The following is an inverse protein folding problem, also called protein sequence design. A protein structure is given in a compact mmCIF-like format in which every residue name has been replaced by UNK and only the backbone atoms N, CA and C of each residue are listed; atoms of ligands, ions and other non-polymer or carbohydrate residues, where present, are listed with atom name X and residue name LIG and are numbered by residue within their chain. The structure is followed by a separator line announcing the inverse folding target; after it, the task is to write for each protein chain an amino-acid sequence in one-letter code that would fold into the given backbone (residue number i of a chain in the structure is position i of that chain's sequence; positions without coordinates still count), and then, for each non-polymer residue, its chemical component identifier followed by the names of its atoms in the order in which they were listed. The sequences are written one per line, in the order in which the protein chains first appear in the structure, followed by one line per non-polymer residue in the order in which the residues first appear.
data_IF_321200398998
#
_entry.id   IF_321200398998
#
_cell.length_a   1.000
_cell.length_b   1.000
_cell.length_c   1.000
_cell.angle_alpha   90.00
_cell.angle_beta   90.00
_cell.angle_gamma   90.00
#
_symmetry.space_group_name_H-M   'P 1'
#
loop_
_entity.id
_entity.type
_entity.pdbx_description
1 polymer ?
#
# COMPACT_ATOMS: atom_id res chain seq x y z
N UNK A 1 -11.06 2.59 21.92
CA UNK A 1 -10.47 1.14 23.05
C UNK A 1 -9.71 0.51 22.22
N UNK A 2 -8.70 -0.23 22.67
CA UNK A 2 -8.37 -1.09 21.55
C UNK A 2 -9.29 -1.97 21.14
N UNK A 3 -10.39 -2.35 21.53
CA UNK A 3 -11.79 -3.81 21.55
C UNK A 3 -12.69 -2.60 20.56
N UNK A 4 -12.92 -1.36 20.17
CA UNK A 4 -13.37 -0.96 19.48
C UNK A 4 -13.23 -1.01 18.11
N UNK A 5 -14.40 -1.56 17.41
CA UNK A 5 -14.81 -2.36 16.02
C UNK A 5 -14.11 -1.06 14.99
N UNK A 6 -14.58 0.28 15.46
CA UNK A 6 -14.36 1.28 13.95
C UNK A 6 -12.73 1.59 13.84
N UNK A 7 -12.15 1.64 15.63
CA UNK A 7 -10.30 1.20 15.20
C UNK A 7 -9.89 0.31 14.57
N UNK A 8 -10.43 -0.83 14.45
CA UNK A 8 -10.05 -2.17 13.53
C UNK A 8 -10.11 -1.79 12.48
N UNK A 9 -11.05 -1.34 11.87
CA UNK A 9 -11.38 -0.94 10.95
C UNK A 9 -10.69 0.09 10.28
N UNK A 10 -10.31 1.01 10.65
CA UNK A 10 -9.43 2.33 10.51
C UNK A 10 -8.10 1.65 10.33
N UNK A 11 -7.34 0.61 10.92
CA UNK A 11 -6.17 0.02 10.98
C UNK A 11 -5.83 -0.44 9.90
N UNK A 12 -7.14 -1.78 9.60
CA UNK A 12 -7.17 -2.31 7.98
C UNK A 12 -7.26 -1.61 7.10
N UNK A 13 -7.92 -0.48 7.13
CA UNK A 13 -7.73 0.44 6.07
C UNK A 13 -6.16 1.28 5.62
N UNK A 14 -5.83 1.95 7.14
CA UNK A 14 -4.08 1.89 6.90
C UNK A 14 -3.28 1.05 6.53
N UNK A 15 -3.55 -0.37 6.57
CA UNK A 15 -2.65 -1.35 6.43
C UNK A 15 -2.67 -1.38 4.53
N UNK A 16 -4.27 -1.08 4.25
CA UNK A 16 -4.37 -1.30 2.83
C UNK A 16 -3.48 -0.18 2.04
N UNK A 17 -3.09 0.50 2.56
CA UNK A 17 -2.04 1.75 2.00
C UNK A 17 -0.75 1.28 2.52
N UNK A 18 -0.38 0.90 3.60
CA UNK A 18 1.13 0.78 3.91
C UNK A 18 1.63 -0.64 3.19
N UNK A 19 1.19 -1.47 2.46
CA UNK A 19 1.16 -2.72 2.19
C UNK A 19 2.24 -2.55 0.96
N UNK A 20 1.33 -1.79 -0.33
CA UNK A 20 2.10 -1.22 -1.13
C UNK A 20 3.32 -0.77 -0.97
N UNK A 21 3.19 0.38 0.04
CA UNK A 21 4.70 1.04 0.34
C UNK A 21 5.39 0.23 0.25
N UNK A 22 4.99 -0.86 1.64
CA UNK A 22 6.36 -1.19 2.11
C UNK A 22 7.01 -2.50 0.99
N UNK A 23 6.25 -2.49 0.11
CA UNK A 23 6.48 -3.80 -0.75
C UNK A 23 7.63 -2.91 -2.04
N UNK A 24 7.45 -1.13 -2.34
CA UNK A 24 8.37 -0.65 -3.05
C UNK A 24 9.50 0.13 -2.32
N UNK A 25 9.70 -0.10 -0.57
CA UNK A 25 10.47 0.16 0.22
C UNK A 25 11.67 -0.88 -0.01
N UNK A 26 11.01 -2.28 -0.20
CA UNK A 26 11.83 -3.44 0.22
C UNK A 26 12.27 -3.24 -0.91
N UNK A 27 11.97 -2.94 -2.34
CA UNK A 27 12.06 -3.30 -3.74
C UNK A 27 14.06 -2.30 -3.73
N UNK A 28 13.86 -1.26 -3.14
CA UNK A 28 14.39 0.25 -3.10
C UNK A 28 15.58 -0.69 -2.76
N UNK A 29 15.56 -1.70 -1.03
CA UNK A 29 16.52 -1.74 -0.01
C UNK A 29 17.22 -3.35 -0.70
N UNK A 30 16.63 -3.54 -1.58
CA UNK A 30 17.24 -4.68 -2.56
C UNK A 30 19.09 -4.29 -3.19
N UNK A 31 19.78 -5.05 -2.64
CA UNK A 31 21.25 -4.44 -2.92
C UNK A 31 21.46 -4.04 -4.32
N UNK A 32 20.59 -5.13 -5.46
CA UNK A 32 20.89 -4.71 -6.54
C UNK A 32 19.43 -3.89 -7.15
N UNK A 33 20.74 -2.93 -6.77
CA UNK A 33 20.53 -1.51 -7.67
C UNK A 33 19.54 -1.43 -8.82
N UNK A 34 18.17 -1.55 -9.05
CA UNK A 34 17.43 -1.40 -9.88
C UNK A 34 17.39 -0.22 -10.63
N UNK A 35 17.23 -0.58 -11.96
CA UNK A 35 16.98 -0.02 -13.09
C UNK A 35 16.22 1.53 -12.54
N UNK A 36 16.02 2.99 -12.87
CA UNK A 36 15.89 3.59 -12.60
C UNK A 36 14.57 3.40 -13.23
N UNK A 37 13.79 3.10 -14.34
CA UNK A 37 12.85 2.55 -14.97
C UNK A 37 11.94 1.80 -13.87
N UNK A 38 12.90 0.21 -13.31
CA UNK A 38 12.40 -0.90 -12.43
C UNK A 38 11.47 -0.12 -11.58
N UNK A 39 11.99 1.21 -10.57
CA UNK A 39 11.23 1.50 -9.52
C UNK A 39 10.15 2.57 -9.86
N UNK A 40 10.25 3.30 -11.06
CA UNK A 40 9.24 3.92 -11.51
C UNK A 40 8.03 3.17 -11.55
N UNK A 41 8.48 1.72 -12.43
CA UNK A 41 7.21 0.83 -12.31
C UNK A 41 6.90 0.15 -11.20
N UNK A 42 7.46 0.18 -10.20
CA UNK A 42 7.02 -0.30 -8.76
C UNK A 42 6.21 0.54 -8.02
N UNK A 43 6.39 1.92 -8.25
CA UNK A 43 5.72 3.42 -7.74
C UNK A 43 4.46 3.01 -8.66
N UNK A 44 4.42 3.17 -9.97
CA UNK A 44 2.97 3.43 -10.39
C UNK A 44 2.77 1.98 -10.08
N UNK A 45 2.76 0.91 -9.74
CA UNK A 45 1.97 -0.28 -9.13
C UNK A 45 1.44 -0.06 -7.85
N UNK A 46 2.33 0.27 -7.15
CA UNK A 46 1.77 0.96 -5.60
C UNK A 46 0.87 1.91 -5.65
N UNK A 47 1.21 2.83 -6.69
CA UNK A 47 -0.15 4.15 -6.54
C UNK A 47 -1.65 3.63 -7.11
N UNK A 48 -1.39 2.60 -7.96
CA UNK A 48 -2.70 1.85 -8.88
C UNK A 48 -3.33 0.86 -7.72
N UNK A 49 -2.58 0.38 -6.86
CA UNK A 49 -2.61 -1.17 -5.69
C UNK A 49 -3.52 0.36 -4.58
N UNK A 50 -3.04 0.90 -4.25
CA UNK A 50 -3.67 2.31 -3.30
C UNK A 50 -5.04 2.45 -3.96
N UNK A 51 -5.19 3.29 -5.29
CA UNK A 51 -6.48 3.19 -5.27
C UNK A 51 -7.17 2.70 -5.42
N UNK A 52 -7.11 1.35 -5.86
CA UNK A 52 -7.67 0.21 -6.58
C UNK A 52 -8.01 -0.30 -5.09
N UNK A 53 -7.46 -0.34 -3.89
CA UNK A 53 -7.78 -0.80 -2.52
C UNK A 53 -8.81 0.18 -2.00
N UNK A 54 -8.65 1.64 -2.09
CA UNK A 54 -9.77 2.38 -1.67
C UNK A 54 -11.00 2.64 -2.53
N UNK A 55 -10.80 2.19 -3.94
CA UNK A 55 -12.54 2.59 -4.52
C UNK A 55 -13.29 1.23 -4.00
N UNK A 56 -13.09 0.15 -3.05
CA UNK A 56 -14.00 -0.59 -2.25
C UNK A 56 -14.77 -0.10 -1.13
N UNK A 57 -15.33 0.59 -1.10
CA UNK A 57 -16.64 0.53 -0.20
C UNK A 57 -17.67 1.34 -0.90
N UNK A 58 -18.11 1.27 -1.93
CA UNK A 58 -19.45 1.92 -1.52
C UNK A 58 -20.50 1.13 -0.66
N UNK A 59 -20.97 1.99 0.49
CA UNK A 59 -21.67 1.43 1.30
C UNK A 59 -22.91 1.72 0.62
N UNK A 60 -23.11 0.28 0.08
CA UNK A 60 -25.45 0.26 -0.19
C UNK A 60 -26.06 0.70 0.91
#
# INVERSE_FOLDING_TARGET
TIFDADFWESCMQLLKICVPLVKVLRLVDSEDRPSIGYLYESMDRAKKAIRDNMKGKKKV
#
